data_IF_072056076611
#
_entry.id   IF_072056076611
#
_cell.length_a   1.000
_cell.length_b   1.000
_cell.length_c   1.000
_cell.angle_alpha   90.00
_cell.angle_beta   90.00
_cell.angle_gamma   90.00
#
_symmetry.space_group_name_H-M   'P 1'
#
loop_
_entity.id
_entity.type
_entity.pdbx_description
1 polymer ?
#
# COMPACT_ATOMS: atom_id res chain seq x y z
N UNK A 1 2.85 32.50 8.08
CA UNK A 1 2.30 31.71 7.28
C UNK A 1 3.42 31.40 5.87
N UNK A 2 3.73 31.91 5.02
CA UNK A 2 4.71 32.13 4.17
C UNK A 2 6.01 31.16 3.99
N UNK A 3 6.75 32.01 5.78
CA UNK A 3 8.16 31.25 5.45
C UNK A 3 7.72 30.12 6.10
N UNK A 4 6.52 29.26 6.33
CA UNK A 4 6.90 27.92 7.28
C UNK A 4 7.19 26.74 5.98
N UNK A 5 6.24 27.34 4.77
CA UNK A 5 6.61 26.40 3.48
C UNK A 5 7.61 25.66 2.76
N UNK A 6 8.40 26.87 2.85
CA UNK A 6 9.57 26.61 2.21
C UNK A 6 10.95 26.06 2.62
N UNK A 7 10.67 25.42 4.30
CA UNK A 7 12.01 23.98 4.49
C UNK A 7 11.45 22.91 4.04
N UNK A 8 12.12 23.04 2.59
CA UNK A 8 12.17 21.79 1.66
C UNK A 8 12.53 20.64 1.98
N UNK A 9 13.58 20.55 3.40
CA UNK A 9 14.05 19.05 4.04
C UNK A 9 13.03 18.57 4.73
N UNK A 10 13.26 17.14 4.59
CA UNK A 10 12.40 16.36 5.20
C UNK A 10 13.41 16.03 6.74
N UNK A 11 12.74 16.31 7.47
CA UNK A 11 13.14 15.74 9.30
C UNK A 11 12.70 14.54 9.10
N UNK A 12 13.68 13.56 9.60
CA UNK A 12 13.65 11.94 9.48
C UNK A 12 13.29 11.72 10.88
N UNK A 13 13.59 12.19 12.06
CA UNK A 13 13.28 12.07 13.15
C UNK A 13 11.79 12.02 13.40
N UNK A 14 11.18 13.69 13.23
CA UNK A 14 10.03 14.31 13.28
C UNK A 14 8.90 13.23 12.28
N UNK A 15 9.56 12.79 11.30
CA UNK A 15 8.22 11.97 10.76
C UNK A 15 8.54 10.32 11.21
N UNK A 16 9.77 9.67 11.68
CA UNK A 16 9.52 9.00 12.44
C UNK A 16 8.50 8.84 13.64
N UNK A 17 8.30 10.16 14.58
CA UNK A 17 7.20 10.01 15.61
C UNK A 17 6.36 10.40 15.35
N UNK A 18 5.82 11.20 14.21
CA UNK A 18 4.27 10.99 13.08
C UNK A 18 3.84 9.60 12.59
N UNK A 19 4.97 9.12 12.51
CA UNK A 19 4.14 7.28 12.44
C UNK A 19 4.16 6.31 13.59
N UNK A 20 4.55 6.73 15.09
CA UNK A 20 4.67 6.53 15.96
C UNK A 20 3.87 6.50 16.73
N UNK A 21 3.14 7.71 16.57
CA UNK A 21 1.68 8.43 16.40
C UNK A 21 0.71 7.56 16.02
N UNK A 22 0.67 7.31 14.70
CA UNK A 22 -0.05 7.10 13.99
C UNK A 22 -0.22 4.98 13.89
N UNK A 23 0.93 4.60 14.54
CA UNK A 23 0.94 3.28 14.96
C UNK A 23 0.37 2.93 16.07
N UNK A 24 0.23 3.79 16.92
CA UNK A 24 0.13 3.81 18.88
C UNK A 24 -2.02 4.47 18.23
N UNK A 25 -2.44 4.93 17.53
CA UNK A 25 -3.24 5.38 17.45
C UNK A 25 -4.47 4.74 16.56
N UNK A 26 -4.05 4.53 15.38
CA UNK A 26 -4.71 3.50 14.33
C UNK A 26 -4.74 2.41 13.94
N UNK A 27 -3.79 1.53 14.04
CA UNK A 27 -3.04 0.18 13.80
C UNK A 27 -4.40 -0.77 14.16
N UNK A 28 -4.19 -0.80 15.19
CA UNK A 28 -5.19 -1.78 15.75
C UNK A 28 -7.17 -1.40 16.09
N UNK A 29 -7.18 0.26 15.65
CA UNK A 29 -8.53 0.25 15.13
C UNK A 29 -9.56 -0.94 14.39
N UNK A 30 -10.58 -1.09 14.35
CA UNK A 30 -11.85 -2.02 14.46
C UNK A 30 -11.62 -2.27 12.85
N UNK A 31 -11.53 -0.87 11.97
CA UNK A 31 -12.05 -0.92 10.40
C UNK A 31 -10.52 -1.20 9.92
N UNK A 32 -9.42 -0.94 10.50
CA UNK A 32 -8.01 -1.03 9.92
C UNK A 32 -7.79 -3.17 10.15
N UNK A 33 -8.21 -3.35 11.45
CA UNK A 33 -7.94 -4.72 11.77
C UNK A 33 -8.74 -5.42 10.43
N UNK A 34 -10.25 -5.09 10.29
CA UNK A 34 -11.18 -5.64 9.24
C UNK A 34 -10.86 -5.83 7.72
N UNK A 35 -10.37 -4.22 7.54
CA UNK A 35 -9.73 -4.32 5.88
C UNK A 35 -8.46 -4.76 5.54
N UNK A 36 -7.82 -4.92 7.25
CA UNK A 36 -6.19 -5.23 7.00
C UNK A 36 -6.23 -6.52 6.78
N UNK A 37 -6.49 -7.06 7.53
CA UNK A 37 -6.63 -8.50 8.21
C UNK A 37 -7.87 -9.67 7.57
N UNK A 38 -9.02 -9.08 7.92
CA UNK A 38 -9.98 -10.13 8.05
C UNK A 38 -10.12 -10.06 6.21
N UNK A 39 -10.14 -8.99 5.40
CA UNK A 39 -10.74 -8.42 4.03
C UNK A 39 -9.80 -9.60 3.06
N UNK A 40 -8.86 -9.51 3.23
CA UNK A 40 -7.65 -9.88 2.23
C UNK A 40 -8.16 -11.83 2.66
N UNK A 41 -8.20 -11.88 3.53
CA UNK A 41 -8.39 -13.32 4.08
C UNK A 41 -9.79 -13.78 3.55
N UNK A 42 -10.66 -13.29 3.37
CA UNK A 42 -12.05 -13.97 3.02
C UNK A 42 -12.17 -13.61 1.67
N UNK A 43 -11.36 -12.61 1.09
CA UNK A 43 -11.53 -12.97 -0.67
C UNK A 43 -10.44 -14.26 -0.79
N UNK A 44 -9.51 -13.77 0.11
CA UNK A 44 -8.66 -15.72 -0.86
C UNK A 44 -9.69 -16.88 -0.51
N UNK A 45 -9.91 -16.91 0.95
CA UNK A 45 -10.69 -18.00 0.62
C UNK A 45 -11.88 -18.01 -0.29
N UNK A 46 -12.87 -17.18 -0.07
CA UNK A 46 -13.29 -16.85 -1.35
C UNK A 46 -13.33 -17.39 -2.71
N UNK A 47 -12.15 -17.46 -2.98
CA UNK A 47 -11.54 -17.59 -4.25
C UNK A 47 -11.03 -19.06 -4.82
N UNK A 48 -10.33 -19.39 -3.33
CA UNK A 48 -9.59 -21.10 -3.05
C UNK A 48 -10.06 -21.88 -3.22
N UNK A 49 -11.61 -21.43 -2.60
CA UNK A 49 -12.77 -22.99 -2.65
C UNK A 49 -12.59 -23.78 -4.00
N UNK A 50 -12.99 -24.91 -3.81
CA UNK A 50 -13.31 -25.54 -4.86
C UNK A 50 -12.35 -25.42 -6.56
N UNK A 51 -10.75 -25.14 -6.07
CA UNK A 51 -10.01 -24.72 -7.07
C UNK A 51 -8.73 -25.51 -6.42
N UNK A 52 -7.73 -26.34 -7.44
CA UNK A 52 -6.52 -26.63 -7.05
C UNK A 52 -5.68 -25.81 -7.54
N UNK A 53 -5.88 -24.84 -6.53
CA UNK A 53 -4.50 -23.95 -6.77
C UNK A 53 -3.35 -24.12 -6.38
N UNK A 54 -2.38 -23.62 -7.48
CA UNK A 54 -0.95 -23.89 -7.39
C UNK A 54 -0.28 -22.80 -5.86
N UNK A 55 -0.06 -23.63 -4.65
CA UNK A 55 0.10 -22.56 -3.63
C UNK A 55 1.22 -21.35 -4.05
N UNK A 56 2.38 -21.67 -4.88
CA UNK A 56 2.99 -20.88 -5.48
C UNK A 56 2.64 -19.53 -6.45
N UNK A 57 1.19 -19.95 -6.44
CA UNK A 57 0.77 -18.21 -7.15
C UNK A 57 0.10 -17.43 -5.90
N UNK A 58 -0.53 -18.24 -5.01
CA UNK A 58 -1.18 -17.82 -4.10
C UNK A 58 -0.77 -17.20 -2.80
N UNK A 59 0.77 -17.37 -2.75
CA UNK A 59 1.15 -16.49 -1.67
C UNK A 59 1.83 -15.13 -2.14
N UNK A 60 2.06 -14.90 -2.98
CA UNK A 60 2.59 -13.30 -3.55
C UNK A 60 1.35 -12.67 -3.83
N UNK A 61 0.06 -13.48 -4.33
CA UNK A 61 -0.85 -12.58 -4.41
C UNK A 61 -1.67 -12.18 -2.94
N UNK A 62 -1.76 -13.10 -2.30
CA UNK A 62 -2.04 -12.84 -0.92
C UNK A 62 -1.36 -11.48 -0.09
N UNK A 63 0.04 -11.50 -0.18
CA UNK A 63 0.74 -10.66 0.35
C UNK A 63 0.90 -9.32 -0.30
N UNK A 64 0.67 -9.85 -1.87
CA UNK A 64 0.57 -8.25 -2.73
C UNK A 64 -0.76 -7.47 -1.71
N UNK A 65 -2.23 -8.33 -1.83
CA UNK A 65 -3.52 -7.63 -1.38
C UNK A 65 -3.31 -7.07 -0.04
N UNK A 66 -2.70 -8.25 1.26
CA UNK A 66 -2.68 -7.79 2.53
C UNK A 66 -1.76 -6.04 2.18
N UNK A 67 -0.32 -6.00 1.75
CA UNK A 67 0.30 -4.79 1.59
C UNK A 67 -0.46 -4.00 1.11
N UNK A 68 -1.26 -4.00 -0.02
CA UNK A 68 -2.29 -2.90 0.00
C UNK A 68 -3.39 -2.81 0.77
N UNK A 69 -4.09 -3.54 0.97
CA UNK A 69 -5.10 -3.08 2.03
C UNK A 69 -4.88 -2.82 2.88
N UNK A 70 -3.11 -2.92 4.01
CA UNK A 70 -2.93 -3.02 4.95
C UNK A 70 -2.12 -1.42 4.82
N UNK A 71 -1.07 -0.86 4.10
CA UNK A 71 -0.57 0.19 3.97
C UNK A 71 -1.32 1.67 3.46
N UNK A 72 -1.81 1.02 2.33
CA UNK A 72 -3.02 1.61 1.90
C UNK A 72 -3.80 2.25 2.71
N UNK A 73 -4.85 1.43 3.50
CA UNK A 73 -5.93 1.77 4.47
C UNK A 73 -5.94 2.41 5.31
N UNK A 74 -4.51 2.34 6.10
CA UNK A 74 -4.14 3.02 7.09
C UNK A 74 -4.95 4.80 6.97
N UNK A 75 -3.79 5.39 5.61
CA UNK A 75 -3.67 6.40 5.58
C UNK A 75 -4.93 7.39 5.12
N UNK A 76 -5.66 6.04 4.50
CA UNK A 76 -6.87 6.94 4.13
C UNK A 76 -8.02 7.14 4.73
N UNK A 77 -7.85 7.05 6.28
CA UNK A 77 -8.60 6.56 7.73
C UNK A 77 -7.84 7.66 8.44
N UNK A 78 -6.30 7.55 8.84
CA UNK A 78 -6.10 8.32 9.42
C UNK A 78 -5.99 9.57 8.78
N UNK A 79 -5.72 10.20 7.68
CA UNK A 79 -5.15 11.70 7.35
C UNK A 79 -6.69 12.75 7.89
N UNK A 80 -7.72 12.16 6.85
CA UNK A 80 -9.09 12.63 7.10
C UNK A 80 -9.58 12.81 8.29
N UNK A 81 -9.38 11.71 9.13
CA UNK A 81 -9.53 11.90 10.73
C UNK A 81 -9.25 12.76 10.95
N UNK A 82 -8.01 12.97 11.60
CA UNK A 82 -7.09 14.00 11.75
C UNK A 82 -7.54 15.54 11.27
N UNK A 83 -8.17 16.10 9.91
CA UNK A 83 -8.58 16.79 9.47
C UNK A 83 -10.20 16.72 10.23
N UNK A 84 -10.66 16.23 10.24
CA UNK A 84 -12.03 16.12 10.47
C UNK A 84 -11.74 16.90 12.26
N UNK A 85 -11.03 15.94 12.69
CA UNK A 85 -11.16 16.66 14.44
C UNK A 85 -10.18 17.51 14.66
N UNK A 86 -9.40 18.57 13.43
CA UNK A 86 -8.18 19.54 13.51
C UNK A 86 -7.35 19.19 14.08
N UNK A 87 -7.07 18.24 14.46
CA UNK A 87 -5.37 17.77 14.99
C UNK A 87 -4.52 17.75 13.58
N UNK A 88 -4.98 17.79 12.18
CA UNK A 88 -3.51 18.03 10.83
C UNK A 88 -3.43 19.93 11.39
N UNK A 89 -4.32 20.47 11.61
CA UNK A 89 -3.95 21.75 11.67
C UNK A 89 -2.96 22.38 12.84
N UNK A 90 -2.77 21.40 13.88
CA UNK A 90 -1.83 21.41 14.81
C UNK A 90 -0.50 21.32 14.11
N UNK A 91 -0.54 20.22 13.52
CA UNK A 91 0.17 19.51 12.67
C UNK A 91 1.15 20.29 11.89
N UNK A 92 0.42 21.29 10.92
CA UNK A 92 0.59 22.08 10.27
C UNK A 92 1.09 23.75 10.23
N UNK A 93 0.30 23.57 11.85
CA UNK A 93 1.15 24.39 12.68
C UNK A 93 2.48 24.63 13.20
N UNK A 94 3.01 23.64 13.30
CA UNK A 94 4.36 23.34 13.69
C UNK A 94 5.34 23.58 12.51
N UNK A 95 6.66 24.07 13.06
CA UNK A 95 7.78 24.45 12.61
C UNK A 95 8.22 23.47 11.88
N UNK A 96 7.02 22.30 11.04
CA UNK A 96 7.50 21.52 10.01
C UNK A 96 7.38 21.48 8.90
N UNK A 97 7.93 20.95 7.73
CA UNK A 97 7.67 21.04 6.30
C UNK A 97 6.17 19.81 5.73
N UNK A 98 5.82 20.18 5.20
CA UNK A 98 4.09 19.41 4.56
C UNK A 98 5.07 18.38 3.86
N UNK A 99 6.17 18.03 3.27
CA UNK A 99 7.05 16.86 2.81
C UNK A 99 7.56 15.96 4.46
N UNK A 100 7.51 16.60 4.87
CA UNK A 100 8.03 15.91 6.27
C UNK A 100 6.77 15.01 7.03
N UNK A 101 5.65 16.20 7.46
CA UNK A 101 4.35 15.11 7.63
C UNK A 101 3.80 13.94 6.53
N UNK A 102 4.12 14.22 5.45
CA UNK A 102 3.92 13.34 4.30
C UNK A 102 4.46 12.43 4.67
N UNK A 103 6.04 12.27 4.78
CA UNK A 103 6.75 11.20 4.37
C UNK A 103 6.36 10.26 5.87
N UNK A 104 6.31 10.88 7.23
CA UNK A 104 5.69 10.69 8.25
C UNK A 104 4.79 9.43 8.33
N UNK A 105 3.86 10.24 7.49
CA UNK A 105 2.17 9.13 6.99
C UNK A 105 2.63 8.22 6.41
N UNK A 106 3.75 8.35 4.98
CA UNK A 106 3.53 7.28 4.45
C UNK A 106 4.65 6.04 5.29
N UNK A 107 5.31 6.89 5.93
CA UNK A 107 6.02 5.56 7.43
C UNK A 107 5.25 4.70 7.84
N UNK A 108 4.03 5.85 8.43
CA UNK A 108 2.94 4.52 9.14
C UNK A 108 2.55 4.25 8.34
N UNK A 109 2.11 4.02 7.59
CA UNK A 109 1.27 3.13 6.03
C UNK A 109 2.13 1.88 5.66
N UNK A 110 3.29 2.37 5.52
CA UNK A 110 4.54 1.34 5.64
C UNK A 110 4.41 0.43 6.78
N UNK A 111 4.52 0.68 8.16
CA UNK A 111 5.22 -0.21 9.13
C UNK A 111 3.74 -1.11 8.93
N UNK A 112 3.01 -0.54 9.00
CA UNK A 112 1.48 -1.54 8.74
C UNK A 112 1.34 -2.20 7.91
N UNK A 113 1.65 -2.40 6.57
CA UNK A 113 1.95 -2.98 5.60
C UNK A 113 2.81 -4.19 5.95
N UNK A 114 3.66 -3.65 6.01
CA UNK A 114 4.60 -4.83 6.76
C UNK A 114 3.98 -5.58 7.64
N UNK A 115 4.01 -4.81 8.35
CA UNK A 115 3.59 -5.70 10.08
C UNK A 115 2.00 -7.08 9.08
N UNK A 116 1.05 -6.33 8.61
CA UNK A 116 -0.07 -7.51 7.40
C UNK A 116 0.90 -8.41 7.00
N UNK A 117 1.49 -7.60 5.69
CA UNK A 117 2.58 -8.80 4.78
C UNK A 117 2.78 -9.42 5.63
N UNK A 118 4.16 -9.84 6.72
CA UNK A 118 4.68 -10.30 7.31
C UNK A 118 3.25 -11.56 7.99
N UNK A 119 2.48 -10.88 8.53
CA UNK A 119 1.33 -11.83 9.17
C UNK A 119 0.62 -13.04 8.00
N UNK A 120 0.72 -12.40 6.97
CA UNK A 120 -0.24 -13.22 5.84
C UNK A 120 0.80 -13.96 5.35
N UNK A 121 2.47 -13.51 5.05
CA UNK A 121 3.44 -14.69 4.39
C UNK A 121 3.60 -15.90 5.56
N UNK A 122 3.61 -15.53 6.85
CA UNK A 122 3.88 -16.31 8.37
C UNK A 122 2.63 -17.38 7.75
N UNK A 123 0.93 -17.14 7.81
CA UNK A 123 -0.04 -17.81 7.31
C UNK A 123 0.11 -18.50 5.87
N UNK A 124 0.57 -17.86 5.09
CA UNK A 124 0.86 -18.71 3.95
C UNK A 124 2.19 -19.91 3.94
N UNK A 125 2.97 -19.78 4.35
CA UNK A 125 4.15 -20.63 4.93
C UNK A 125 4.03 -21.92 5.89
N UNK A 126 2.50 -21.47 6.37
CA UNK A 126 2.38 -22.58 6.75
C UNK A 126 1.15 -23.78 6.01
N UNK A 127 0.93 -23.75 4.44
CA UNK A 127 0.41 -24.03 3.94
C UNK A 127 1.28 -25.07 3.19
N UNK A 128 0.51 -26.64 3.10
CA UNK A 128 1.33 -27.15 2.34
C UNK A 128 2.00 -27.30 1.22
N UNK A 129 3.01 -27.80 1.09
CA UNK A 129 3.81 -27.29 -0.39
C UNK A 129 4.16 -25.89 -0.88
N UNK A 130 3.92 -24.69 0.23
CA UNK A 130 4.76 -23.54 0.52
C UNK A 130 6.09 -23.48 0.68
N UNK A 131 6.57 -22.87 -0.61
CA UNK A 131 8.55 -22.38 -0.74
C UNK A 131 8.52 -20.99 -1.13
N UNK A 132 9.38 -20.87 -0.78
CA UNK A 132 10.31 -19.32 -1.10
C UNK A 132 11.67 -19.04 -2.20
N UNK A 133 11.70 -19.27 -3.26
CA UNK A 133 12.97 -19.98 -3.65
C UNK A 133 13.69 -18.51 -3.50
N UNK A 134 13.21 -17.17 -3.28
CA UNK A 134 14.55 -16.15 -2.93
C UNK A 134 13.76 -15.59 -1.59
N UNK A 135 14.08 -15.40 -0.29
CA UNK A 135 13.31 -14.79 0.63
C UNK A 135 13.82 -13.26 0.65
N UNK A 136 15.00 -12.97 0.28
CA UNK A 136 15.50 -11.84 0.32
C UNK A 136 14.88 -10.90 -0.83
N UNK A 137 15.35 -11.30 -1.95
CA UNK A 137 13.63 -10.62 -3.23
C UNK A 137 12.35 -10.41 -2.53
N UNK A 138 11.89 -11.40 -1.87
CA UNK A 138 10.84 -11.68 -1.18
C UNK A 138 10.57 -10.35 -0.52
N UNK A 139 11.33 -10.27 0.35
CA UNK A 139 11.28 -9.17 1.50
C UNK A 139 11.23 -7.56 0.62
N UNK A 140 12.09 -7.65 -0.03
CA UNK A 140 12.57 -6.60 -0.78
C UNK A 140 11.24 -5.93 -1.85
N UNK A 141 10.57 -6.69 -2.17
CA UNK A 141 9.73 -7.09 -2.68
C UNK A 141 8.17 -6.10 -1.50
N UNK A 142 8.32 -7.07 -0.56
CA UNK A 142 7.04 -6.64 0.37
C UNK A 142 7.47 -5.29 1.02
N UNK A 143 8.49 -4.69 1.07
CA UNK A 143 8.73 -3.29 1.32
C UNK A 143 8.90 -2.10 0.39
N UNK A 144 9.32 -2.61 -0.78
CA UNK A 144 8.82 -1.81 -1.94
C UNK A 144 7.53 -1.73 -2.15
N UNK A 145 6.47 -2.94 -2.25
CA UNK A 145 5.20 -2.44 -2.21
C UNK A 145 4.60 -1.32 -0.94
N UNK A 146 4.65 -2.18 0.15
CA UNK A 146 4.23 -1.00 0.97
C UNK A 146 4.34 0.37 0.99
N UNK A 147 5.78 0.67 0.78
CA UNK A 147 6.11 1.95 0.37
C UNK A 147 4.99 2.76 -0.93
N UNK A 148 5.04 1.70 -2.05
CA UNK A 148 4.30 2.30 -3.25
C UNK A 148 2.73 2.42 -2.34
N UNK A 149 1.51 1.42 -1.77
CA UNK A 149 1.02 1.67 -1.29
C UNK A 149 0.46 2.49 -0.23
N UNK A 150 1.49 2.52 0.45
CA UNK A 150 1.19 3.70 1.52
C UNK A 150 1.09 5.66 0.96
N UNK A 151 2.08 5.58 -0.15
CA UNK A 151 2.76 6.78 -1.23
C UNK A 151 0.60 6.82 -1.66
N UNK A 152 0.23 5.79 -2.12
CA UNK A 152 -0.89 5.51 -2.77
C UNK A 152 -2.42 6.55 -1.77
N UNK A 153 -1.98 5.69 -0.31
CA UNK A 153 -3.34 5.70 0.54
C UNK A 153 -3.34 7.30 0.87
N UNK A 154 -1.95 8.04 1.14
CA UNK A 154 -1.93 9.40 1.43
C UNK A 154 -2.56 9.77 0.39
N UNK A 155 -2.01 9.62 -0.99
CA UNK A 155 -2.13 10.65 -1.94
C UNK A 155 -3.88 10.70 -2.19
N UNK A 156 -4.54 9.15 -2.75
CA UNK A 156 -6.32 9.27 -2.49
C UNK A 156 -6.85 9.49 -1.35
N UNK A 157 -6.41 9.87 0.02
CA UNK A 157 -6.94 10.52 1.23
C UNK A 157 -6.72 12.47 1.10
N UNK A 158 -5.60 12.66 0.48
CA UNK A 158 -4.66 14.00 0.24
C UNK A 158 -6.19 14.87 0.17
N UNK A 159 -6.87 15.12 -0.93
CA UNK A 159 -8.12 16.00 -1.23
C UNK A 159 -9.33 15.90 -0.04
N UNK A 160 -9.63 14.97 0.65
CA UNK A 160 -10.83 14.33 1.56
C UNK A 160 -10.54 15.31 3.13
N UNK A 161 -11.72 15.95 3.46
CA UNK A 161 -11.73 16.33 5.01
C UNK A 161 -12.01 15.44 5.60
N UNK A 162 -13.11 14.52 5.74
CA UNK A 162 -13.19 13.48 6.32
C UNK A 162 -13.47 12.25 5.98
N UNK A 163 -13.64 11.11 6.90
CA UNK A 163 -13.27 9.73 6.28
C UNK A 163 -14.72 9.29 5.61
N UNK A 164 -15.89 9.47 5.61
CA UNK A 164 -17.07 9.36 4.68
C UNK A 164 -16.49 9.66 3.42
N UNK A 165 -16.04 10.22 3.38
CA UNK A 165 -15.74 10.98 1.63
C UNK A 165 -14.00 10.03 1.41
N UNK A 166 -13.71 10.05 2.34
CA UNK A 166 -12.29 9.55 1.48
C UNK A 166 -12.25 8.04 1.21
N UNK A 167 -13.04 7.42 1.88
CA UNK A 167 -13.04 5.93 2.25
C UNK A 167 -13.81 5.22 0.76
N UNK A 168 -15.08 5.62 0.17
CA UNK A 168 -15.50 4.28 -0.67
C UNK A 168 -14.66 4.96 -2.01
N UNK A 169 -13.80 5.79 -2.33
CA UNK A 169 -13.06 5.90 -3.95
C UNK A 169 -11.89 5.36 -3.06
N UNK A 170 -11.16 5.26 -2.20
CA UNK A 170 -10.04 4.67 -1.63
C UNK A 170 -10.58 2.94 -1.43
N UNK A 171 -11.78 2.72 -1.23
CA UNK A 171 -11.76 1.77 -1.56
C UNK A 171 -12.50 0.65 -2.92
N UNK A 172 -12.36 1.48 -3.45
CA UNK A 172 -12.82 1.16 -5.30
C UNK A 172 -11.73 0.78 -5.65
N UNK A 173 -10.99 1.86 -5.80
CA UNK A 173 -9.80 2.11 -6.16
C UNK A 173 -8.67 0.46 -6.11
N UNK A 174 -9.00 0.09 -4.62
CA UNK A 174 -8.17 -0.77 -4.06
C UNK A 174 -8.40 -2.16 -4.81
N UNK A 175 -10.20 -2.19 -4.69
CA UNK A 175 -10.73 -3.61 -5.03
C UNK A 175 -10.40 -3.67 -6.67
N UNK A 176 -10.27 -2.75 -7.69
CA UNK A 176 -10.31 -2.70 -9.02
C UNK A 176 -9.21 -3.42 -9.48
N UNK A 177 -7.69 -2.50 -8.38
CA UNK A 177 -6.27 -2.91 -8.46
C UNK A 177 -6.35 -4.62 -7.84
N UNK A 178 -6.78 -4.83 -7.44
CA UNK A 178 -6.65 -6.73 -6.85
C UNK A 178 -7.54 -7.37 -7.85
N UNK A 179 -8.68 -6.67 -8.32
CA UNK A 179 -8.94 -7.86 -9.36
C UNK A 179 -8.70 -7.53 -10.75
N UNK A 180 -7.88 -6.46 -11.25
CA UNK A 180 -7.22 -6.19 -12.54
C UNK A 180 -6.20 -6.24 -12.72
N UNK A 181 -5.27 -6.48 -11.65
CA UNK A 181 -3.13 -6.34 -11.21
C UNK A 181 -2.84 -7.63 -11.04
N UNK A 182 -3.81 -9.06 -11.62
CA UNK A 182 -3.06 -10.39 -11.26
C UNK A 182 -2.80 -10.89 -9.93
N UNK A 183 -3.49 -10.29 -9.08
CA UNK A 183 -3.42 -11.28 -8.08
C UNK A 183 -4.15 -12.63 -7.78
N UNK A 184 -5.52 -12.69 -8.63
CA UNK A 184 -6.57 -13.61 -8.42
C UNK A 184 -6.26 -14.40 -9.90
N UNK A 185 -5.80 -13.59 -11.16
CA UNK A 185 -5.82 -14.05 -12.43
C UNK A 185 -4.97 -13.68 -13.02
N UNK A 186 -3.83 -14.37 -13.93
CA UNK A 186 -2.70 -14.36 -14.46
C UNK A 186 -2.92 -13.34 -15.44
N UNK A 187 -2.52 -11.72 -15.15
CA UNK A 187 -2.32 -11.06 -16.69
C UNK A 187 -2.39 -11.76 -17.80
N UNK A 188 -1.20 -12.55 -18.10
CA UNK A 188 -1.18 -13.43 -19.49
C UNK A 188 -2.17 -13.49 -20.35
N UNK A 189 -3.53 -14.30 -19.00
CA UNK A 189 -4.46 -14.90 -19.70
C UNK A 189 -5.70 -13.79 -19.61
N UNK A 190 -5.36 -12.58 -19.17
CA UNK A 190 -6.46 -11.66 -19.46
C UNK A 190 -6.40 -11.17 -21.06
N UNK A 191 -8.45 -10.62 -21.85
CA UNK A 191 -7.67 -9.71 -22.88
C UNK A 191 -6.85 -8.60 -22.87
N UNK A 192 -6.10 -8.46 -24.10
CA UNK A 192 -5.63 -7.54 -24.32
C UNK A 192 -5.72 -6.28 -23.99
N UNK A 193 -7.14 -5.68 -23.69
CA UNK A 193 -7.50 -4.20 -23.04
C UNK A 193 -7.28 -4.53 -21.73
N UNK A 194 -7.55 -5.48 -21.19
CA UNK A 194 -7.49 -5.36 -19.24
C UNK A 194 -5.85 -5.59 -19.08
N UNK A 195 -5.09 -6.51 -20.53
CA UNK A 195 -3.52 -6.44 -19.80
C UNK A 195 -3.40 -5.03 -19.51
N UNK A 196 -3.43 -3.93 -20.53
CA UNK A 196 -3.21 -2.95 -20.97
C UNK A 196 -3.34 -1.49 -19.50
N UNK A 197 -4.84 -2.08 -18.80
CA UNK A 197 -5.00 -1.44 -18.06
C UNK A 197 -4.42 -1.88 -16.34
N UNK A 198 -4.64 -3.21 -16.76
CA UNK A 198 -2.70 -4.39 -15.53
C UNK A 198 -1.56 -3.56 -15.36
N UNK A 199 -0.80 -3.05 -16.41
CA UNK A 199 0.56 -2.60 -16.78
C UNK A 199 0.33 -0.87 -16.00
N UNK A 200 -1.22 -0.48 -16.21
CA UNK A 200 -1.04 0.81 -15.43
C UNK A 200 -1.14 0.80 -13.95
N UNK A 201 -1.16 -0.39 -12.96
CA UNK A 201 -1.60 -0.47 -11.92
C UNK A 201 -0.18 -1.35 -10.91
N UNK A 202 0.06 -0.38 -9.38
CA UNK A 202 0.80 -0.87 -9.35
C UNK A 202 1.35 -2.01 -8.09
N UNK A 203 -0.25 -2.39 -8.09
CA UNK A 203 -0.19 -4.18 -7.43
C UNK A 203 0.52 -5.22 -8.22
N UNK A 204 0.11 -4.58 -9.70
CA UNK A 204 0.86 -6.09 -11.17
C UNK A 204 2.06 -5.73 -10.67
N UNK A 205 2.96 -5.09 -10.68
CA UNK A 205 4.29 -5.02 -10.14
C UNK A 205 4.81 -5.45 -9.24
N UNK A 206 3.82 -5.63 -8.15
CA UNK A 206 4.51 -6.17 -6.94
C UNK A 206 4.02 -7.67 -6.58
N UNK A 207 3.05 -8.15 -7.01
CA UNK A 207 2.78 -9.20 -7.67
C UNK A 207 3.67 -9.96 -8.05
N UNK A 208 4.32 -9.34 -9.34
CA UNK A 208 4.79 -9.89 -10.25
C UNK A 208 5.99 -10.19 -9.60
N UNK A 209 6.80 -9.19 -8.15
CA UNK A 209 8.49 -9.48 -7.71
C UNK A 209 8.49 -10.35 -6.99
N UNK A 210 6.69 -10.27 -6.20
CA UNK A 210 6.53 -11.46 -5.19
C UNK A 210 6.27 -12.57 -5.56
N UNK A 211 5.96 -13.07 -6.95
CA UNK A 211 6.07 -14.47 -7.90
C UNK A 211 7.34 -14.78 -8.13
N UNK A 212 7.89 -13.95 -8.96
CA UNK A 212 9.25 -14.19 -9.51
C UNK A 212 10.67 -14.84 -7.91
N UNK A 213 10.38 -13.96 -6.97
CA UNK A 213 10.87 -14.28 -5.77
C UNK A 213 10.05 -15.82 -4.44
N UNK A 214 9.34 -16.15 -5.38
CA UNK A 214 8.31 -17.54 -5.01
C UNK A 214 8.70 -18.61 -5.63
N UNK A 215 8.83 -17.73 -6.93
CA UNK A 215 8.91 -19.71 -8.32
C UNK A 215 10.55 -19.26 -8.63
N UNK A 216 11.41 -18.47 -8.74
CA UNK A 216 12.53 -18.73 -8.76
C UNK A 216 12.68 -18.23 -10.69
N UNK A 217 11.75 -18.02 -10.92
CA UNK A 217 11.45 -17.71 -12.31
C UNK A 217 11.02 -16.13 -12.92
N UNK A 218 11.56 -15.65 -14.29
CA UNK A 218 10.45 -14.37 -14.61
C UNK A 218 8.92 -14.60 -14.79
N UNK A 219 8.35 -13.84 -14.45
CA UNK A 219 7.10 -14.42 -14.32
C UNK A 219 6.45 -13.38 -15.45
N UNK A 220 6.07 -12.58 -15.51
CA UNK A 220 5.67 -11.56 -16.41
C UNK A 220 6.57 -10.45 -17.08
N UNK A 221 7.42 -10.00 -16.23
CA UNK A 221 8.57 -8.77 -16.62
C UNK A 221 9.31 -9.07 -16.08
N UNK A 222 10.47 -8.23 -16.58
CA UNK A 222 12.13 -8.30 -16.21
C UNK A 222 11.89 -7.80 -14.51
N UNK A 223 12.73 -8.64 -13.87
CA UNK A 223 12.81 -8.02 -12.48
C UNK A 223 12.86 -6.41 -12.29
N UNK A 224 13.92 -5.83 -13.15
CA UNK A 224 14.08 -4.41 -13.63
C UNK A 224 13.05 -3.52 -13.24
N UNK A 225 12.38 -4.20 -14.26
CA UNK A 225 11.39 -3.26 -14.54
C UNK A 225 9.93 -3.32 -13.79
N UNK A 226 10.24 -3.91 -12.58
CA UNK A 226 8.85 -4.25 -11.74
C UNK A 226 9.64 -3.43 -10.53
N UNK A 227 10.70 -3.35 -10.19
CA UNK A 227 11.38 -2.25 -9.32
C UNK A 227 11.12 -1.03 -9.71
N UNK A 228 11.59 -0.43 -11.20
CA UNK A 228 11.88 0.91 -11.38
C UNK A 228 10.15 1.23 -11.69
N UNK A 229 9.37 0.67 -12.05
CA UNK A 229 7.81 0.91 -12.20
C UNK A 229 6.98 0.86 -10.19
N UNK A 230 7.69 0.27 -9.68
CA UNK A 230 7.20 0.66 -8.18
C UNK A 230 7.92 1.95 -7.69
N UNK A 231 9.43 2.04 -8.01
CA UNK A 231 10.22 3.25 -7.34
C UNK A 231 9.03 4.81 -7.96
N UNK A 232 8.56 4.22 -9.13
CA UNK A 232 8.16 5.49 -10.70
C UNK A 232 6.71 5.66 -9.38
N UNK A 233 5.87 4.69 -9.62
CA UNK A 233 4.83 4.87 -8.54
C UNK A 233 5.13 5.30 -7.32
N UNK A 234 5.91 5.07 -6.35
CA UNK A 234 5.73 5.60 -5.27
C UNK A 234 6.07 7.22 -5.48
N UNK A 235 7.04 7.44 -6.27
CA UNK A 235 7.52 9.17 -6.53
C UNK A 235 6.37 9.96 -7.10
N UNK A 236 5.75 9.43 -8.07
CA UNK A 236 4.55 10.11 -8.42
C UNK A 236 3.41 10.03 -7.39
N UNK A 237 2.73 9.33 -6.38
CA UNK A 237 2.19 9.51 -5.49
C UNK A 237 2.55 10.28 -4.32
N UNK A 238 3.31 10.17 -4.05
CA UNK A 238 4.58 10.85 -2.87
C UNK A 238 4.22 12.73 -3.39
N UNK A 239 4.93 12.86 -4.49
CA UNK A 239 4.64 14.33 -5.00
C UNK A 239 3.04 14.69 -5.50
N UNK A 240 2.27 13.58 -5.60
CA UNK A 240 0.88 13.96 -5.80
C UNK A 240 0.30 14.53 -4.36
N UNK A 241 0.42 13.30 -3.75
CA UNK A 241 0.11 13.77 -2.33
C UNK A 241 0.47 15.36 -1.87
N UNK A 242 1.79 15.29 -2.08
CA UNK A 242 2.17 16.43 -1.50
C UNK A 242 1.66 17.80 -2.05
N UNK A 243 1.11 17.85 -3.34
CA UNK A 243 0.64 18.39 -4.45
C UNK A 243 -0.52 18.94 -4.22
N UNK A 244 -1.55 17.81 -3.69
CA UNK A 244 -3.23 17.73 -3.23
C UNK A 244 -3.24 18.68 -2.27
N UNK A 245 -2.19 18.19 -1.49
CA UNK A 245 -2.34 18.87 -0.31
C UNK A 245 -2.19 20.14 0.33
N UNK A 246 -0.97 20.58 -0.59
CA UNK A 246 -0.81 22.23 -0.81
C UNK A 246 -1.89 22.85 -1.09
N UNK A 247 -2.78 22.53 -2.23
CA UNK A 247 -4.11 22.79 -2.72
C UNK A 247 -5.09 23.13 -1.92
N UNK A 248 -4.98 22.30 -0.86
CA UNK A 248 -6.37 21.80 0.25
C UNK A 248 -6.20 23.08 1.43
N UNK A 249 -4.90 23.36 1.75
CA UNK A 249 -4.58 24.11 3.22
C UNK A 249 -4.77 25.75 2.33
N UNK A 250 -4.72 25.98 0.97
CA UNK A 250 -4.80 27.14 0.55
C UNK A 250 -6.46 27.67 0.22
#
# INVERSE_FOLDING_TARGET
MKALIETSKVNVLTAVHIAEKDAKIYFFKGPNITFGLLFPAIIYLAFSVGRTADVSLIIPGLVAMSSLFGAGAIESIALPLERAKGTFDRLVAAPISLTTIIFGKTLGGLFFGLFLSIVYMIIALLLPGAAIANPLLFAFGIVLSAVTFSALGVCISAPFGDVPQAMPPATLIRIAMVFLGGVFIPIATMPNSLQLVAHLLPVTYAVDILQQATTGQIVAQPLITDIAALIMFSVIFFAAAVALLKRTLH
#
